data_IF_816481298363
#
_entry.id   IF_816481298363
#
_cell.length_a   1.000
_cell.length_b   1.000
_cell.length_c   1.000
_cell.angle_alpha   90.00
_cell.angle_beta   90.00
_cell.angle_gamma   90.00
#
_symmetry.space_group_name_H-M   'P 1'
#
loop_
_entity.id
_entity.type
_entity.pdbx_description
1 polymer ?
#
# COMPACT_ATOMS: atom_id res chain seq x y z
N UNK A 1 -16.73 1.43 -12.97
CA UNK A 1 -16.45 0.25 -12.06
C UNK A 1 -15.91 0.09 -10.65
N UNK A 2 -16.08 -1.39 -10.39
CA UNK A 2 -15.82 -1.86 -9.43
C UNK A 2 -14.48 -2.52 -9.59
N UNK A 3 -13.68 -1.92 -8.33
CA UNK A 3 -12.05 -2.76 -8.48
C UNK A 3 -12.42 -3.81 -7.99
N UNK A 4 -11.90 -4.99 -8.76
CA UNK A 4 -12.16 -6.40 -8.21
C UNK A 4 -10.92 -7.04 -7.10
N UNK A 5 -11.28 -6.60 -5.92
CA UNK A 5 -10.60 -6.82 -4.96
C UNK A 5 -10.08 -8.29 -4.35
N UNK A 6 -10.41 -9.38 -4.85
CA UNK A 6 -10.02 -10.40 -4.78
C UNK A 6 -9.02 -11.00 -5.63
N UNK A 7 -7.95 -9.79 -6.36
CA UNK A 7 -7.09 -10.14 -6.59
C UNK A 7 -5.46 -10.84 -6.09
N UNK A 8 -6.21 -12.60 -5.66
CA UNK A 8 -5.12 -13.20 -5.34
C UNK A 8 -5.90 -13.80 -4.14
N UNK A 9 -5.14 -14.87 -3.59
CA UNK A 9 -5.37 -15.57 -2.62
C UNK A 9 -5.87 -14.70 -1.51
N UNK A 10 -4.59 -14.11 -1.29
CA UNK A 10 -4.73 -12.90 0.33
C UNK A 10 -4.72 -11.59 -0.02
N UNK A 11 -5.39 -11.07 -1.12
CA UNK A 11 -5.59 -9.99 -1.61
C UNK A 11 -4.21 -9.08 -1.88
N UNK A 12 -3.05 -9.52 -1.98
CA UNK A 12 -2.36 -8.85 -2.42
C UNK A 12 -1.72 -8.56 -3.54
N UNK A 13 -2.54 -8.99 -4.32
CA UNK A 13 -1.98 -8.75 -5.58
C UNK A 13 -2.42 -7.52 -6.04
N UNK A 14 -3.68 -6.74 -5.14
CA UNK A 14 -4.60 -5.61 -5.39
C UNK A 14 -3.55 -4.75 -4.77
N UNK A 15 -3.02 -4.66 -4.27
CA UNK A 15 -1.95 -4.13 -3.58
C UNK A 15 -0.57 -3.71 -4.39
N UNK A 16 -0.33 -4.99 -5.53
CA UNK A 16 1.20 -5.23 -6.27
C UNK A 16 0.34 -4.06 -7.47
N UNK A 17 -1.00 -4.38 -7.79
CA UNK A 17 -1.31 -3.34 -8.60
C UNK A 17 -0.96 -1.51 -8.73
N UNK A 18 -2.08 -1.31 -7.22
CA UNK A 18 -1.92 -0.49 -7.06
C UNK A 18 -0.26 0.19 -7.47
N UNK A 19 0.61 -0.35 -6.44
CA UNK A 19 1.92 0.47 -5.73
C UNK A 19 2.40 0.47 -7.85
N UNK A 20 2.26 -0.50 -8.51
CA UNK A 20 3.14 -0.21 -9.21
C UNK A 20 2.42 0.61 -10.19
N UNK A 21 1.18 0.81 -10.25
CA UNK A 21 0.44 1.95 -10.78
C UNK A 21 0.35 3.19 -10.78
N UNK A 22 0.23 3.59 -9.47
CA UNK A 22 1.02 4.57 -8.92
C UNK A 22 2.10 5.70 -9.03
N UNK A 23 2.77 4.79 -9.33
CA UNK A 23 4.58 5.38 -9.96
C UNK A 23 4.13 6.06 -10.84
N UNK A 24 3.32 5.71 -11.86
CA UNK A 24 2.78 6.39 -12.76
C UNK A 24 2.37 7.97 -13.13
N UNK A 25 1.60 7.81 -11.64
CA UNK A 25 0.67 8.87 -11.85
C UNK A 25 0.91 9.66 -10.53
N UNK A 26 2.22 9.51 -9.25
CA UNK A 26 2.71 10.25 -8.62
C UNK A 26 3.93 10.65 -8.55
N UNK A 27 3.85 12.22 -8.54
CA UNK A 27 5.20 12.92 -8.91
C UNK A 27 6.46 12.60 -7.82
N UNK A 28 7.42 12.40 -8.28
CA UNK A 28 8.83 12.40 -7.46
C UNK A 28 8.76 12.90 -6.57
N UNK A 29 9.06 12.47 -5.24
CA UNK A 29 8.66 12.80 -3.78
C UNK A 29 7.13 13.34 -3.51
N UNK A 30 6.27 12.60 -4.43
CA UNK A 30 5.04 12.77 -3.57
C UNK A 30 4.44 11.79 -2.84
N UNK A 31 3.57 11.49 -2.06
CA UNK A 31 3.50 10.76 -1.55
C UNK A 31 1.79 9.40 -1.78
N UNK A 32 1.67 8.56 -1.39
CA UNK A 32 1.04 8.03 -1.44
C UNK A 32 0.29 7.19 -0.31
N UNK A 33 -0.77 7.07 -0.25
CA UNK A 33 -2.13 6.54 1.55
C UNK A 33 -3.13 5.52 0.78
N UNK A 34 -3.14 4.60 1.50
CA UNK A 34 -4.47 3.53 1.15
C UNK A 34 -4.64 2.97 2.68
N UNK A 35 -5.58 2.66 2.71
CA UNK A 35 -6.09 1.53 3.88
C UNK A 35 -5.86 0.29 3.25
N UNK A 36 -5.40 -0.46 4.64
CA UNK A 36 -4.73 -2.17 4.55
C UNK A 36 -5.67 -2.49 5.50
N UNK A 37 -6.08 -3.91 5.65
CA UNK A 37 -6.00 -5.39 6.24
C UNK A 37 -4.97 -5.27 7.23
N UNK A 38 -6.19 -5.35 8.50
CA UNK A 38 -5.21 -5.07 10.30
C UNK A 38 -3.64 -5.87 10.01
N UNK A 39 -4.26 -7.25 9.00
CA UNK A 39 -2.88 -7.82 9.55
C UNK A 39 -2.07 -8.07 7.60
N UNK A 40 -2.32 -6.93 7.37
CA UNK A 40 -1.18 -7.27 5.89
C UNK A 40 -0.33 -6.50 5.97
N UNK A 41 -0.45 -5.54 7.10
CA UNK A 41 0.99 -4.44 7.05
C UNK A 41 2.28 -5.00 6.89
N UNK A 42 2.67 -5.82 7.25
CA UNK A 42 3.87 -6.38 6.73
C UNK A 42 3.91 -6.94 5.34
N UNK A 43 3.07 -7.71 4.84
CA UNK A 43 3.21 -8.02 3.61
C UNK A 43 2.94 -6.54 2.64
N UNK A 44 2.36 -5.70 2.95
CA UNK A 44 2.62 -4.78 2.01
C UNK A 44 3.30 -3.39 2.16
N UNK A 45 4.27 -3.62 3.25
CA UNK A 45 5.21 -2.66 3.57
C UNK A 45 6.56 -3.70 2.43
N UNK A 46 6.73 -4.72 2.71
CA UNK A 46 7.88 -5.52 2.15
C UNK A 46 7.09 -5.27 0.47
N UNK A 47 5.71 -5.54 -0.20
CA UNK A 47 5.78 -4.90 -1.77
C UNK A 47 6.31 -3.51 -1.89
N UNK A 48 5.88 -2.57 -1.00
CA UNK A 48 6.11 -1.35 -1.17
C UNK A 48 7.69 -1.38 -1.54
N UNK A 49 8.42 -1.63 -0.51
CA UNK A 49 10.16 -1.71 -0.50
C UNK A 49 10.20 -2.04 -2.10
N UNK A 50 9.64 -3.11 -2.57
CA UNK A 50 10.16 -3.78 -3.53
C UNK A 50 9.90 -3.16 -4.60
N UNK A 51 8.96 -2.55 -4.68
CA UNK A 51 8.88 -1.25 -5.76
C UNK A 51 9.32 0.15 -5.77
N UNK A 52 10.32 0.58 -4.37
CA UNK A 52 11.24 1.71 -4.42
C UNK A 52 10.78 2.51 -3.82
N UNK A 53 9.23 1.90 -3.19
CA UNK A 53 9.19 3.34 -1.92
C UNK A 53 9.13 3.19 -1.25
N UNK A 54 9.34 4.62 -0.06
CA UNK A 54 10.40 5.03 0.59
C UNK A 54 9.55 5.95 1.92
N UNK A 55 9.89 6.06 3.67
CA UNK A 55 9.81 6.56 3.70
C UNK A 55 8.41 5.71 4.47
N UNK A 56 8.09 4.30 4.51
CA UNK A 56 6.84 3.46 4.67
C UNK A 56 6.23 3.75 6.14
N UNK A 57 5.35 4.44 6.27
CA UNK A 57 4.56 4.58 7.86
C UNK A 57 3.41 3.31 8.01
N UNK A 58 3.14 3.23 8.76
CA UNK A 58 1.91 2.17 9.30
C UNK A 58 0.76 3.03 9.68
N UNK A 59 -0.18 3.39 10.28
CA UNK A 59 -1.06 4.39 10.83
C UNK A 59 -1.97 3.28 11.44
N UNK A 60 -2.23 3.38 12.28
CA UNK A 60 -2.83 3.05 13.39
C UNK A 60 -4.19 3.23 14.21
N UNK A 61 -5.65 2.96 13.89
CA UNK A 61 -6.50 3.09 14.22
C UNK A 61 -6.66 2.93 15.82
N UNK A 62 -7.51 3.87 16.41
CA UNK A 62 -7.81 4.22 17.65
C UNK A 62 -7.65 2.95 18.47
N UNK A 63 -8.00 1.46 17.89
CA UNK A 63 -7.85 0.30 19.15
C UNK A 63 -6.28 -0.32 18.75
N UNK A 64 -5.58 0.50 17.73
CA UNK A 64 -3.88 0.16 18.01
C UNK A 64 -4.03 -0.69 16.71
N UNK A 65 -5.18 -1.40 15.56
CA UNK A 65 -4.80 -1.80 15.27
C UNK A 65 -4.21 -1.36 13.80
N UNK A 66 -3.14 -1.94 12.70
CA UNK A 66 -2.65 -1.48 11.62
C UNK A 66 -4.01 -0.97 10.72
N UNK A 67 -4.46 -0.29 10.32
CA UNK A 67 -5.94 0.83 9.51
C UNK A 67 -5.27 1.13 7.78
N UNK A 68 -3.85 1.68 8.00
CA UNK A 68 -3.21 2.61 6.78
C UNK A 68 -1.94 2.19 6.22
N UNK A 69 -1.65 2.83 5.52
CA UNK A 69 -0.02 2.76 4.93
C UNK A 69 0.01 4.15 4.18
N UNK A 70 1.20 5.16 4.81
CA UNK A 70 1.79 5.78 3.93
C UNK A 70 3.14 5.61 3.25
N UNK A 71 3.45 6.02 2.62
CA UNK A 71 4.51 6.12 1.45
C UNK A 71 4.68 7.72 0.75
N UNK A 72 6.16 7.37 0.86
CA UNK A 72 6.83 8.37 -0.80
C UNK A 72 7.36 7.73 -2.46
N UNK A 73 6.98 8.21 -3.11
CA UNK A 73 7.91 7.55 -4.59
C UNK A 73 8.60 8.09 -4.62
N UNK A 74 10.12 7.79 -4.83
CA UNK A 74 11.27 8.39 -5.68
C UNK A 74 11.35 8.91 -7.07
#
# INVERSE_FOLDING_TARGET
PKLALDGGKDGLDFYKKILNLSKDFINKNGSLYFEIGYDQAKDVVDLAKKEGYYNIKIIKDLSGKDRGISMRVD
#
